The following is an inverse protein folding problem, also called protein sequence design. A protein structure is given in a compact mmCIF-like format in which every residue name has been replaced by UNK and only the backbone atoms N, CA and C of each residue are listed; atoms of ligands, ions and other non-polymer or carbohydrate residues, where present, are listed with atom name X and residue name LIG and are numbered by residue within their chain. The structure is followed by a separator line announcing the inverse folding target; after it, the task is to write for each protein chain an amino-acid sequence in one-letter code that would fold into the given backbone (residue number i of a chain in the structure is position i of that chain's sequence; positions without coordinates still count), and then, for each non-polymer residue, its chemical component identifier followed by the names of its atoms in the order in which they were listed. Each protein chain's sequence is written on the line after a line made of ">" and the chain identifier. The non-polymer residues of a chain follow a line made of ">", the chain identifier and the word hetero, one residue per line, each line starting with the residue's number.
data_IF_178869551281
#
_entry.id   IF_178869551281
#
_cell.length_a   1.000
_cell.length_b   1.000
_cell.length_c   1.000
_cell.angle_alpha   90.00
_cell.angle_beta   90.00
_cell.angle_gamma   90.00
#
_symmetry.space_group_name_H-M   'P 1'
#
loop_
_entity.id
_entity.type
_entity.pdbx_description
1 polymer ?
#
# COMPACT_ATOMS: atom_id res chain seq x y z
N UNK A 1 15.74 -11.87 -30.19
CA UNK A 1 14.98 -11.89 -29.46
C UNK A 1 14.99 -13.26 -28.45
N UNK A 2 15.29 -14.13 -28.54
CA UNK A 2 14.79 -15.63 -28.09
C UNK A 2 15.65 -15.25 -26.90
N UNK A 3 17.23 -14.76 -26.95
CA UNK A 3 18.06 -14.85 -25.79
C UNK A 3 17.54 -13.78 -24.77
N UNK A 4 16.96 -13.20 -24.91
CA UNK A 4 15.83 -11.94 -23.80
C UNK A 4 14.87 -12.53 -23.13
N UNK A 5 14.29 -13.59 -23.94
CA UNK A 5 13.08 -14.01 -23.58
C UNK A 5 13.11 -15.32 -22.95
N UNK A 6 14.64 -16.14 -23.25
CA UNK A 6 15.25 -16.92 -22.02
C UNK A 6 15.85 -16.47 -20.78
N UNK A 7 16.36 -15.30 -20.86
CA UNK A 7 16.82 -14.83 -19.42
C UNK A 7 15.91 -14.81 -18.56
N UNK A 8 14.93 -14.08 -19.16
CA UNK A 8 13.42 -13.63 -18.06
C UNK A 8 12.82 -14.68 -17.34
N UNK A 9 12.91 -16.31 -18.07
CA UNK A 9 12.29 -16.97 -17.95
C UNK A 9 13.67 -17.79 -17.07
N UNK A 10 14.76 -17.69 -16.92
CA UNK A 10 15.64 -18.07 -16.12
C UNK A 10 16.60 -17.10 -14.72
N UNK A 11 15.38 -15.91 -14.62
CA UNK A 11 15.75 -14.98 -13.86
C UNK A 11 15.29 -16.13 -12.28
N UNK A 12 15.52 -15.86 -11.23
CA UNK A 12 15.11 -16.54 -10.13
C UNK A 12 14.75 -15.24 -9.25
N UNK A 13 13.18 -15.66 -8.71
CA UNK A 13 13.13 -14.52 -7.70
C UNK A 13 13.46 -14.08 -6.52
N UNK A 14 13.22 -12.96 -6.64
CA UNK A 14 14.33 -12.57 -5.05
C UNK A 14 13.71 -13.02 -4.34
N UNK A 15 12.37 -13.19 -3.95
CA UNK A 15 11.70 -13.92 -2.79
C UNK A 15 11.19 -15.07 -3.58
N UNK A 16 10.98 -16.27 -2.69
CA UNK A 16 10.46 -17.39 -2.77
C UNK A 16 9.48 -17.52 -2.11
N UNK A 17 8.21 -17.80 -2.98
CA UNK A 17 7.29 -18.06 -2.69
C UNK A 17 6.55 -19.20 -1.52
N UNK A 18 6.43 -18.93 -0.32
CA UNK A 18 5.91 -19.87 0.75
C UNK A 18 4.92 -20.76 0.71
N UNK A 19 4.30 -21.56 -0.11
CA UNK A 19 3.42 -22.23 -0.53
C UNK A 19 2.90 -22.97 0.73
N UNK A 20 3.54 -23.91 1.48
CA UNK A 20 3.38 -23.99 3.05
C UNK A 20 3.46 -23.66 4.25
N UNK A 21 3.75 -22.65 4.17
CA UNK A 21 3.81 -21.63 5.22
C UNK A 21 2.30 -21.56 6.43
N UNK A 22 2.68 -21.14 7.37
CA UNK A 22 1.65 -20.77 8.08
C UNK A 22 0.58 -20.26 7.47
N UNK A 23 -0.83 -20.55 7.94
CA UNK A 23 -1.88 -19.31 8.06
C UNK A 23 -2.14 -18.78 9.55
N UNK A 24 -2.30 -17.30 9.38
CA UNK A 24 -2.20 -16.44 10.46
C UNK A 24 -3.90 -15.73 10.43
N UNK A 25 -4.31 -15.41 11.44
CA UNK A 25 -5.04 -14.05 11.38
C UNK A 25 -4.21 -12.89 11.57
N UNK A 26 -4.46 -11.45 10.86
CA UNK A 26 -3.99 -10.31 11.55
C UNK A 26 -4.26 -10.34 12.72
N UNK A 27 -3.17 -9.37 13.84
CA UNK A 27 -3.37 -8.82 14.92
C UNK A 27 -1.62 -8.24 15.53
N UNK A 28 -1.62 -7.26 14.16
CA UNK A 28 -0.27 -6.45 14.22
C UNK A 28 0.72 -7.09 13.26
N UNK A 29 1.65 -6.42 13.44
CA UNK A 29 2.95 -6.39 12.68
C UNK A 29 3.98 -5.50 13.12
N UNK A 30 4.96 -6.50 13.58
CA UNK A 30 6.38 -5.93 13.78
C UNK A 30 7.57 -5.60 13.49
N UNK A 31 8.07 -4.15 13.33
CA UNK A 31 9.83 -4.81 13.04
C UNK A 31 10.51 -5.03 13.71
N UNK A 32 11.81 -5.63 13.82
CA UNK A 32 12.45 -6.00 15.04
C UNK A 32 14.04 -6.05 14.25
N UNK A 33 14.80 -4.58 14.86
CA UNK A 33 16.33 -4.48 14.72
C UNK A 33 16.48 -4.91 13.23
N UNK A 34 15.47 -4.27 11.81
CA UNK A 34 15.44 -4.44 10.45
C UNK A 34 16.51 -3.86 9.88
N UNK A 35 17.52 -4.45 9.35
CA UNK A 35 18.01 -4.16 8.41
C UNK A 35 18.33 -4.75 7.12
N UNK A 36 18.27 -3.32 5.88
CA UNK A 36 18.34 -3.91 4.31
C UNK A 36 19.14 -2.62 3.67
N UNK A 37 19.94 -3.05 2.74
CA UNK A 37 20.30 -2.01 1.82
C UNK A 37 19.81 -3.07 0.26
N UNK A 38 20.02 -2.12 -0.83
CA UNK A 38 20.08 -2.44 -2.34
C UNK A 38 21.38 -1.99 -2.76
N UNK A 39 22.33 -3.19 -3.34
CA UNK A 39 23.30 -3.78 -3.37
C UNK A 39 24.83 -2.95 -2.46
N UNK A 40 25.13 -2.28 -2.28
CA UNK A 40 25.67 -1.55 -1.50
C UNK A 40 25.67 -0.48 -0.46
N UNK A 41 24.09 0.21 -1.03
CA UNK A 41 23.29 0.66 -0.60
C UNK A 41 22.46 1.10 0.71
N UNK A 42 23.10 0.99 1.82
CA UNK A 42 22.47 0.56 3.25
C UNK A 42 21.39 1.43 3.44
N UNK A 43 19.96 0.88 3.36
CA UNK A 43 18.71 1.96 3.06
C UNK A 43 18.17 1.81 4.76
N UNK A 44 18.04 0.81 5.59
CA UNK A 44 17.18 1.04 6.67
C UNK A 44 18.71 -0.18 7.76
N UNK A 45 18.56 0.24 8.98
CA UNK A 45 19.53 0.26 10.04
C UNK A 45 18.93 0.07 11.16
N UNK A 46 18.66 -1.18 11.88
CA UNK A 46 18.10 -0.93 13.05
C UNK A 46 16.76 -0.76 13.41
N UNK A 47 16.31 -0.81 12.11
CA UNK A 47 14.71 -0.40 12.18
C UNK A 47 14.08 -0.66 13.20
N UNK A 48 12.91 -0.43 13.87
CA UNK A 48 12.33 -1.09 14.67
C UNK A 48 10.37 -0.31 14.49
N UNK A 49 9.51 -0.85 14.43
CA UNK A 49 8.33 -0.13 14.27
C UNK A 49 7.47 -1.53 14.89
N UNK A 50 6.11 -0.85 15.35
CA UNK A 50 4.97 -1.77 15.42
C UNK A 50 3.77 -1.24 15.04
N UNK A 51 2.82 -1.93 14.42
CA UNK A 51 1.96 -1.81 14.31
C UNK A 51 0.80 -2.30 14.49
N UNK A 52 0.17 -1.81 15.82
CA UNK A 52 -1.24 -2.52 16.44
C UNK A 52 -2.41 -2.51 15.71
N UNK A 53 -3.18 -3.66 15.99
CA UNK A 53 -4.77 -3.22 15.21
C UNK A 53 -5.48 -2.59 15.32
N UNK A 54 -6.46 -1.91 14.39
CA UNK A 54 -7.19 -0.77 14.76
C UNK A 54 -6.76 0.37 15.02
N UNK A 55 -5.13 0.85 14.41
CA UNK A 55 -4.70 2.10 14.80
C UNK A 55 -4.22 2.64 13.17
N UNK A 56 -4.02 4.24 13.20
CA UNK A 56 -3.09 4.37 12.41
C UNK A 56 -1.65 4.97 12.66
N UNK A 57 -0.63 4.22 12.31
CA UNK A 57 0.36 4.56 12.27
C UNK A 57 1.05 5.38 11.09
N UNK A 58 1.45 6.43 11.29
CA UNK A 58 2.07 7.55 10.67
C UNK A 58 3.90 7.34 10.68
N UNK A 59 4.57 7.07 9.45
CA UNK A 59 5.65 7.51 8.77
C UNK A 59 6.25 8.37 8.58
N UNK A 60 7.39 9.46 8.86
CA UNK A 60 7.57 10.96 8.31
C UNK A 60 8.66 10.75 7.93
N UNK A 61 9.26 11.67 7.41
CA UNK A 61 10.72 11.68 7.54
C UNK A 61 11.35 12.41 5.77
N UNK A 62 12.37 12.78 5.52
CA UNK A 62 12.96 12.96 4.47
C UNK A 62 13.08 12.47 2.98
N UNK A 63 12.70 12.71 2.25
CA UNK A 63 13.27 12.09 0.70
C UNK A 63 14.22 11.06 0.79
N UNK A 64 14.48 9.71 0.40
CA UNK A 64 15.25 9.00 0.35
C UNK A 64 15.50 8.22 1.88
N UNK A 65 14.84 8.61 3.37
CA UNK A 65 15.22 8.26 4.57
C UNK A 65 14.43 6.60 4.34
N UNK A 66 14.39 6.03 3.36
CA UNK A 66 13.72 4.47 3.81
C UNK A 66 12.49 4.20 3.97
N UNK A 67 11.45 5.54 4.00
CA UNK A 67 9.84 5.23 4.36
C UNK A 67 9.02 4.12 3.64
N UNK A 68 9.65 4.18 1.70
CA UNK A 68 8.73 3.33 1.21
C UNK A 68 9.14 1.85 1.46
N UNK A 69 10.19 1.58 1.03
CA UNK A 69 11.43 0.76 1.60
C UNK A 69 11.12 0.14 2.61
N UNK A 70 10.50 0.61 3.73
CA UNK A 70 10.43 -0.28 5.13
C UNK A 70 8.42 -0.95 4.35
N UNK A 71 7.91 -0.23 3.84
CA UNK A 71 5.98 -0.67 3.35
C UNK A 71 6.39 -1.88 2.28
N UNK A 72 7.54 -1.88 1.62
CA UNK A 72 7.90 -2.67 0.42
C UNK A 72 8.38 -4.10 1.01
N UNK A 73 9.21 -3.59 2.95
CA UNK A 73 9.67 -4.82 3.36
C UNK A 73 8.58 -5.85 3.86
N UNK A 74 7.30 -4.69 4.83
CA UNK A 74 6.41 -5.26 5.30
C UNK A 74 5.25 -6.20 4.40
N UNK A 75 5.30 -5.55 3.01
CA UNK A 75 4.99 -6.56 1.87
C UNK A 75 5.56 -7.64 1.58
N UNK A 76 7.12 -8.54 1.78
CA UNK A 76 7.82 -8.93 1.56
C UNK A 76 8.04 -8.89 0.33
N UNK A 77 8.18 -7.79 -0.59
CA UNK A 77 8.80 -7.72 -2.17
C UNK A 77 10.24 -8.21 -1.28
N UNK A 78 11.34 -7.95 -0.93
CA UNK A 78 12.67 -8.28 -0.37
C UNK A 78 12.72 -8.87 0.71
N UNK A 79 13.28 -9.58 0.99
CA UNK A 79 13.18 -10.42 2.48
C UNK A 79 14.74 -9.65 3.36
N UNK A 80 14.35 -9.54 4.73
CA UNK A 80 15.12 -8.12 5.02
C UNK A 80 16.68 -9.21 5.34
N UNK A 81 18.10 -8.33 5.21
CA UNK A 81 19.22 -8.81 5.29
C UNK A 81 19.65 -9.12 6.79
N UNK A 82 19.10 -7.98 7.96
CA UNK A 82 19.29 -8.33 9.26
C UNK A 82 17.86 -8.40 10.35
N UNK A 83 17.84 -8.54 11.25
CA UNK A 83 16.07 -8.56 12.19
C UNK A 83 15.43 -9.56 11.91
N UNK A 84 14.17 -8.74 11.66
CA UNK A 84 12.91 -9.76 11.52
C UNK A 84 11.84 -8.82 11.28
N UNK A 85 10.80 -9.45 10.38
CA UNK A 85 9.49 -8.75 10.03
C UNK A 85 8.47 -9.74 10.66
N UNK A 86 7.36 -9.74 11.55
CA UNK A 86 6.34 -10.54 12.22
C UNK A 86 5.34 -9.96 11.99
N UNK A 87 4.27 -10.92 11.73
CA UNK A 87 2.77 -10.88 11.31
C UNK A 87 2.22 -11.40 12.59
N UNK A 88 1.36 -11.21 13.55
CA UNK A 88 0.69 -11.92 14.75
C UNK A 88 1.67 -12.50 15.32
N UNK A 89 3.03 -11.89 15.80
CA UNK A 89 3.92 -12.96 16.05
C UNK A 89 4.67 -13.96 15.36
N UNK A 90 4.27 -14.05 13.93
CA UNK A 90 5.11 -14.79 13.20
C UNK A 90 5.85 -14.21 12.05
N UNK A 91 7.64 -14.84 11.94
CA UNK A 91 8.06 -14.30 11.19
C UNK A 91 7.48 -14.26 9.57
N UNK A 92 6.92 -12.84 8.88
CA UNK A 92 6.37 -13.34 7.59
C UNK A 92 7.28 -13.89 6.25
N UNK A 93 8.21 -14.39 6.28
CA UNK A 93 9.00 -16.16 5.67
C UNK A 93 8.07 -17.02 6.41
N UNK A 94 7.67 -17.09 7.30
CA UNK A 94 7.09 -18.40 7.81
C UNK A 94 5.59 -18.47 7.31
N UNK A 95 4.74 -17.53 6.94
CA UNK A 95 3.99 -16.98 6.18
C UNK A 95 3.19 -17.50 5.38
N UNK A 96 2.14 -18.27 4.80
CA UNK A 96 2.03 -18.88 3.21
C UNK A 96 1.58 -17.74 2.78
N UNK A 97 2.44 -17.17 1.50
CA UNK A 97 2.38 -16.22 1.00
C UNK A 97 0.84 -15.55 0.52
N UNK A 98 0.04 -16.28 -0.02
CA UNK A 98 -1.46 -16.00 -0.07
C UNK A 98 -2.30 -15.34 1.00
N UNK A 99 -2.02 -15.93 2.23
CA UNK A 99 -1.64 -15.65 3.38
C UNK A 99 -1.21 -14.49 3.92
N UNK A 100 0.05 -14.49 3.49
CA UNK A 100 0.10 -12.39 4.01
C UNK A 100 -0.32 -11.62 3.13
N UNK A 101 -0.09 -11.91 1.69
CA UNK A 101 -1.06 -11.28 0.70
C UNK A 101 -2.59 -10.96 1.07
N UNK A 102 -3.47 -11.73 1.65
CA UNK A 102 -4.79 -11.19 1.85
C UNK A 102 -5.24 -10.84 2.96
N UNK A 103 -3.67 -10.22 3.83
CA UNK A 103 -3.53 -9.63 5.02
C UNK A 103 -3.36 -8.15 4.91
N UNK A 104 -2.94 -7.97 3.88
CA UNK A 104 -1.89 -6.32 3.29
C UNK A 104 -2.61 -5.97 1.68
N UNK A 105 -2.95 -4.79 2.11
CA UNK A 105 -3.39 -3.71 0.50
C UNK A 105 -1.85 -2.60 0.94
N UNK A 106 -1.28 -2.45 -0.27
CA UNK A 106 -0.54 -1.20 -0.40
C UNK A 106 -1.14 -0.32 -2.00
N UNK A 107 -1.07 0.94 -1.40
CA UNK A 107 -1.18 1.80 -2.15
C UNK A 107 0.08 2.50 -2.60
N UNK A 108 0.78 2.56 -3.30
CA UNK A 108 2.27 3.19 -3.95
C UNK A 108 2.35 4.53 -4.46
N UNK A 109 2.78 5.45 -4.03
CA UNK A 109 3.00 6.56 -4.71
C UNK A 109 2.53 7.35 -6.10
N UNK A 110 2.85 5.74 -6.97
CA UNK A 110 2.87 5.88 -8.70
C UNK A 110 1.18 4.70 -8.68
N UNK A 111 0.12 4.87 -8.78
CA UNK A 111 -0.95 3.61 -9.26
C UNK A 111 -0.89 3.54 -10.74
N UNK A 112 -0.78 2.46 -11.37
CA UNK A 112 -0.65 2.24 -11.95
C UNK A 112 -2.22 1.61 -12.43
N UNK A 113 -2.77 1.46 -13.34
CA UNK A 113 -3.91 1.47 -14.04
C UNK A 113 -3.95 0.56 -15.44
N UNK A 114 -4.15 -0.35 -15.23
CA UNK A 114 -4.82 -1.36 -16.50
C UNK A 114 -5.55 -0.62 -17.72
N UNK A 115 -5.90 -0.93 -18.72
CA UNK A 115 -6.09 -0.35 -20.28
C UNK A 115 -7.76 -1.44 -20.13
N UNK A 116 -8.57 -1.01 -19.37
CA UNK A 116 -9.21 -0.88 -18.92
C UNK A 116 -10.77 -0.16 -18.33
N UNK A 117 -11.70 -0.42 -18.13
CA UNK A 117 -12.88 0.45 -17.17
C UNK A 117 -12.31 1.03 -15.74
N UNK A 118 -12.89 1.82 -15.68
CA UNK A 118 -12.93 2.57 -14.11
C UNK A 118 -13.05 1.59 -12.82
N UNK A 119 -14.24 0.92 -13.30
CA UNK A 119 -14.87 0.18 -12.73
C UNK A 119 -14.17 -1.50 -12.62
N UNK A 120 -13.41 -1.87 -13.62
CA UNK A 120 -12.47 -2.71 -13.40
C UNK A 120 -11.68 -2.60 -12.83
N UNK A 121 -10.73 -1.67 -12.91
CA UNK A 121 -9.76 -1.00 -12.08
C UNK A 121 -9.66 -1.04 -10.90
N UNK A 122 -10.74 -0.45 -10.12
CA UNK A 122 -11.30 -0.69 -8.94
C UNK A 122 -11.19 -2.42 -8.48
N UNK A 123 -12.47 -2.83 -9.19
CA UNK A 123 -12.80 -4.48 -8.91
C UNK A 123 -11.02 -5.60 -8.50
N UNK A 124 -9.75 -4.85 -9.38
CA UNK A 124 -8.56 -5.65 -9.02
C UNK A 124 -8.63 -6.12 -7.70
N UNK A 125 -8.92 -5.09 -6.26
CA UNK A 125 -9.07 -5.51 -4.98
C UNK A 125 -9.83 -6.40 -4.97
N UNK A 126 -11.31 -6.78 -5.26
CA UNK A 126 -12.12 -8.12 -5.28
C UNK A 126 -12.65 -7.69 -6.75
N UNK A 127 -12.43 -8.86 -7.08
CA UNK A 127 -13.29 -9.25 -8.72
C UNK A 127 -14.73 -9.34 -8.43
N UNK A 128 -15.12 -10.14 -6.99
CA UNK A 128 -16.46 -10.43 -6.66
C UNK A 128 -17.38 -9.30 -6.26
N UNK A 129 -16.77 -8.39 -6.28
CA UNK A 129 -17.18 -6.93 -5.34
C UNK A 129 -18.42 -6.36 -6.70
N UNK A 130 -19.72 -6.11 -5.78
CA UNK A 130 -20.97 -5.07 -6.57
C UNK A 130 -20.33 -4.37 -7.30
N UNK A 131 -21.45 -3.63 -7.82
CA UNK A 131 -21.49 -2.45 -8.48
C UNK A 131 -21.49 -1.21 -7.39
N UNK A 132 -22.31 -1.04 -6.01
CA UNK A 132 -22.66 -0.53 -4.75
C UNK A 132 -21.45 -0.60 -4.27
N UNK A 133 -20.77 -1.77 -4.26
CA UNK A 133 -19.50 -1.78 -3.20
C UNK A 133 -18.34 -0.66 -3.98
N UNK A 134 -17.83 -0.97 -5.46
CA UNK A 134 -17.12 0.04 -5.93
C UNK A 134 -17.60 1.62 -6.19
N UNK A 135 -18.82 1.88 -5.45
CA UNK A 135 -19.25 2.84 -5.50
C UNK A 135 -18.56 3.65 -4.28
N UNK A 136 -19.17 2.80 -3.43
CA UNK A 136 -18.86 3.30 -1.75
C UNK A 136 -17.63 3.50 -1.65
N UNK A 137 -16.52 2.48 -2.00
CA UNK A 137 -14.96 2.94 -2.38
C UNK A 137 -14.18 3.81 -2.67
N UNK A 138 -15.17 3.96 -4.28
CA UNK A 138 -14.70 5.35 -5.18
C UNK A 138 -15.00 6.33 -4.61
N UNK A 139 -16.70 6.75 -3.20
CA UNK A 139 -16.62 8.07 -2.78
C UNK A 139 -15.83 8.23 -1.79
N UNK A 140 -15.73 6.98 -0.94
CA UNK A 140 -14.38 7.16 0.34
C UNK A 140 -12.99 7.80 -0.17
N UNK A 141 -12.51 7.34 -1.37
CA UNK A 141 -11.66 7.97 -2.11
C UNK A 141 -11.67 9.26 -2.70
N UNK A 142 -12.78 9.56 -2.67
CA UNK A 142 -13.13 11.02 -3.27
C UNK A 142 -12.90 11.27 -5.01
N UNK A 143 -13.26 10.14 -5.81
CA UNK A 143 -13.12 9.77 -7.14
C UNK A 143 -14.36 9.68 -7.83
N UNK A 144 -15.32 9.58 -6.72
CA UNK A 144 -17.12 9.47 -7.67
C UNK A 144 -17.39 10.37 -8.23
N UNK A 145 -17.36 11.47 -7.78
CA UNK A 145 -18.51 12.84 -8.25
C UNK A 145 -17.21 12.96 -9.60
N UNK A 146 -16.08 13.19 -9.79
CA UNK A 146 -15.45 13.02 -11.00
C UNK A 146 -15.80 12.07 -11.90
N UNK A 147 -15.69 10.53 -12.10
CA UNK A 147 -16.46 9.66 -12.52
C UNK A 147 -18.03 9.97 -12.88
N UNK A 148 -18.93 10.76 -12.71
CA UNK A 148 -20.21 10.60 -12.74
C UNK A 148 -19.98 12.08 -13.75
N UNK A 149 -18.97 13.04 -13.73
CA UNK A 149 -18.85 13.94 -14.56
C UNK A 149 -18.17 13.20 -16.41
N UNK A 150 -18.02 11.72 -16.09
CA UNK A 150 -17.18 11.19 -17.37
C UNK A 150 -18.25 10.75 -18.40
N UNK A 151 -18.66 10.59 -19.82
CA UNK A 151 -19.85 10.37 -20.56
C UNK A 151 -20.14 8.70 -20.42
N UNK A 152 -19.09 8.05 -19.89
CA UNK A 152 -19.56 6.89 -19.78
C UNK A 152 -19.22 6.24 -17.85
N UNK A 153 -19.53 6.94 -17.19
CA UNK A 153 -19.19 6.84 -15.60
C UNK A 153 -18.15 5.94 -15.00
N UNK A 154 -18.70 5.21 -14.43
CA UNK A 154 -17.95 3.52 -14.32
C UNK A 154 -17.35 3.30 -15.40
N UNK A 155 -17.85 3.07 -16.76
CA UNK A 155 -17.50 2.16 -17.51
C UNK A 155 -16.23 2.99 -18.72
N UNK A 156 -16.11 4.16 -17.97
CA UNK A 156 -15.03 4.61 -18.64
C UNK A 156 -13.47 3.80 -18.78
N UNK A 157 -12.96 4.04 -20.19
CA UNK A 157 -11.83 3.23 -20.27
C UNK A 157 -10.91 4.71 -19.87
N UNK A 158 -9.51 3.71 -18.82
CA UNK A 158 -8.71 4.67 -18.53
C UNK A 158 -7.63 4.84 -19.64
N UNK A 159 -7.33 4.53 -20.78
CA UNK A 159 -6.50 4.03 -21.62
C UNK A 159 -5.13 3.65 -21.10
N UNK A 160 -4.17 3.55 -22.12
CA UNK A 160 -3.05 2.87 -21.61
C UNK A 160 -2.33 2.96 -20.67
N UNK A 161 -2.50 2.71 -19.52
CA UNK A 161 -1.25 3.03 -18.08
C UNK A 161 -2.06 4.56 -16.68
N UNK A 162 -3.86 4.41 -17.54
CA UNK A 162 -4.21 5.31 -17.26
C UNK A 162 -4.24 6.57 -17.49
N UNK A 163 -3.40 6.56 -19.10
CA UNK A 163 -3.13 8.06 -19.84
C UNK A 163 -4.34 9.42 -19.79
N UNK A 164 -5.33 8.46 -19.72
CA UNK A 164 -6.31 9.58 -20.11
C UNK A 164 -6.80 10.49 -18.32
N UNK A 165 -6.14 9.78 -17.54
CA UNK A 165 -6.56 10.46 -16.59
C UNK A 165 -5.35 10.52 -15.54
N UNK A 166 -5.59 12.46 -14.95
CA UNK A 166 -4.67 13.08 -14.29
C UNK A 166 -4.03 12.23 -12.57
N UNK A 167 -3.07 12.24 -12.72
CA UNK A 167 -1.81 11.57 -11.49
C UNK A 167 -2.88 11.56 -10.09
N UNK A 168 -3.29 12.51 -10.10
CA UNK A 168 -4.23 12.65 -8.53
C UNK A 168 -5.77 11.53 -9.21
N UNK A 169 -6.33 11.57 -9.97
CA UNK A 169 -7.47 10.44 -10.43
C UNK A 169 -6.32 9.32 -10.30
N UNK A 170 -5.51 8.65 -10.91
CA UNK A 170 -5.27 7.52 -10.70
C UNK A 170 -4.71 7.29 -9.21
N UNK A 171 -4.60 8.09 -8.54
CA UNK A 171 -3.71 7.82 -7.04
C UNK A 171 -5.04 7.80 -6.53
N UNK A 172 -6.31 8.53 -6.65
CA UNK A 172 -8.17 8.12 -5.91
C UNK A 172 -8.19 7.09 -6.05
N UNK A 173 -8.13 6.18 -7.36
CA UNK A 173 -8.83 5.05 -8.15
C UNK A 173 -7.80 4.00 -6.75
N UNK A 174 -6.32 4.10 -6.55
CA UNK A 174 -5.47 3.29 -6.13
C UNK A 174 -6.06 3.47 -4.36
N UNK A 175 -6.84 4.52 -4.18
CA UNK A 175 -7.05 4.66 -2.79
C UNK A 175 -8.74 3.79 -2.29
N UNK A 176 -9.67 3.86 -3.96
CA UNK A 176 -10.35 2.94 -3.82
C UNK A 176 -10.16 1.71 -3.93
N UNK A 177 -9.53 1.39 -4.83
CA UNK A 177 -8.75 -0.24 -4.36
C UNK A 177 -8.10 -0.80 -2.92
N UNK A 178 -7.87 0.29 -2.28
CA UNK A 178 -7.62 -0.12 -0.98
C UNK A 178 -9.09 -0.14 -0.01
N UNK A 179 -9.55 1.02 -0.19
CA UNK A 179 -10.65 0.60 0.43
C UNK A 179 -11.99 -0.39 0.07
N UNK A 180 -11.82 -0.94 -0.98
CA UNK A 180 -12.86 -1.78 -1.37
C UNK A 180 -12.19 -3.30 -0.82
N UNK A 181 -10.46 -3.05 -0.59
CA UNK A 181 -10.09 -4.59 -0.29
C UNK A 181 -10.79 -4.81 1.18
N UNK A 182 -10.35 -6.17 1.04
CA UNK A 182 -11.07 -6.72 3.06
C UNK A 182 -9.79 -7.24 3.89
N UNK A 183 -8.73 -6.27 3.17
CA UNK A 183 -7.46 -6.75 4.11
C UNK A 183 -7.68 -5.90 5.30
N UNK A 184 -6.93 -6.21 6.16
CA UNK A 184 -6.92 -5.63 7.25
C UNK A 184 -5.95 -4.98 7.68
N UNK A 185 -5.09 -4.80 7.22
CA UNK A 185 -4.07 -3.71 6.86
C UNK A 185 -3.64 -2.99 6.06
N UNK A 186 -4.15 -2.31 5.63
CA UNK A 186 -3.51 -1.30 4.44
C UNK A 186 -2.42 -0.06 4.73
N UNK A 187 -1.58 -0.03 3.80
CA UNK A 187 -0.45 0.89 3.16
C UNK A 187 -0.24 1.62 2.27
N UNK A 188 -0.15 2.96 2.71
CA UNK A 188 -0.46 4.21 1.89
C UNK A 188 0.80 5.06 1.78
N UNK A 189 1.67 4.79 0.72
CA UNK A 189 2.80 5.68 0.55
C UNK A 189 2.38 7.20 -0.16
N UNK A 190 2.78 8.49 0.67
CA UNK A 190 2.02 9.49 -0.16
C UNK A 190 0.96 9.32 -0.35
N UNK A 191 -0.20 9.34 0.17
CA UNK A 191 -1.88 9.17 -0.66
C UNK A 191 -2.22 10.63 -1.16
N UNK A 192 -1.88 11.23 -0.43
CA UNK A 192 -2.36 13.01 -0.56
C UNK A 192 -1.46 13.65 -1.31
N UNK A 193 -0.01 13.19 -2.16
CA UNK A 193 0.86 13.97 -2.75
C UNK A 193 0.32 15.29 -4.14
N UNK A 194 -0.55 14.08 -4.48
CA UNK A 194 -0.71 15.18 -6.05
C UNK A 194 -2.23 15.74 -5.32
N UNK A 195 -2.77 15.88 -4.10
CA UNK A 195 -4.04 16.48 -3.92
C UNK A 195 -4.11 17.73 -3.60
N UNK A 196 -5.23 18.22 -3.46
CA UNK A 196 -5.54 20.13 -3.01
C UNK A 196 -6.38 19.46 -1.78
N UNK A 197 -5.84 21.13 -0.91
CA UNK A 197 -6.30 20.63 0.48
C UNK A 197 -7.73 20.04 1.06
N UNK A 198 -8.83 20.56 -0.07
CA UNK A 198 -10.20 19.81 -0.06
C UNK A 198 -10.10 18.38 -0.40
N UNK A 199 -9.81 17.86 -0.83
CA UNK A 199 -9.37 16.06 -1.83
C UNK A 199 -8.41 15.99 -0.36
N UNK A 200 -7.42 16.44 0.06
CA UNK A 200 -6.89 15.94 1.00
C UNK A 200 -7.35 15.68 2.17
N UNK A 201 -8.32 16.55 2.69
CA UNK A 201 -9.54 16.37 3.85
C UNK A 201 -9.98 15.12 4.07
N UNK A 202 -11.31 15.45 2.72
CA UNK A 202 -11.66 13.81 2.52
C UNK A 202 -11.25 12.97 2.51
N UNK A 203 -10.00 12.68 1.86
CA UNK A 203 -9.18 11.18 2.40
C UNK A 203 -8.70 11.00 3.54
N UNK A 204 -8.29 11.82 4.16
CA UNK A 204 -8.13 11.71 5.52
C UNK A 204 -9.03 11.47 6.65
N UNK A 205 -9.91 12.15 6.38
CA UNK A 205 -11.36 11.43 6.91
C UNK A 205 -11.62 10.18 6.74
N UNK A 206 -11.79 9.67 5.09
CA UNK A 206 -12.07 8.56 5.07
C UNK A 206 -11.27 7.21 5.47
N UNK A 207 -9.83 8.00 5.52
CA UNK A 207 -8.75 6.61 6.17
C UNK A 207 -8.80 6.92 7.91
N UNK A 208 -9.53 8.03 8.71
CA UNK A 208 -9.85 7.96 9.91
C UNK A 208 -10.73 7.24 10.19
N UNK A 209 -11.87 7.12 9.35
CA UNK A 209 -13.15 6.49 9.51
C UNK A 209 -13.05 4.58 8.67
N UNK A 210 -11.60 4.39 8.46
CA UNK A 210 -11.89 3.41 7.83
C UNK A 210 -10.94 2.31 9.46
N UNK A 211 -9.77 2.95 10.30
CA UNK A 211 -9.47 2.44 11.39
C UNK A 211 -10.32 1.88 12.18
N UNK A 212 -11.57 1.75 11.86
CA UNK A 212 -12.34 0.97 12.55
C UNK A 212 -12.30 -0.12 11.90
N UNK A 213 -11.68 -1.33 12.44
CA UNK A 213 -11.50 -2.89 11.77
C UNK A 213 -10.10 -2.47 10.75
N UNK A 214 -9.39 -2.07 10.63
CA UNK A 214 -8.41 -1.39 9.93
C UNK A 214 -7.34 -0.90 10.51
N UNK A 215 -5.78 -1.42 10.42
CA UNK A 215 -4.80 -0.56 10.96
C UNK A 215 -4.45 -0.45 9.44
N UNK A 216 -3.37 0.53 9.72
CA UNK A 216 -3.38 1.58 8.54
C UNK A 216 -1.98 2.45 8.93
N UNK A 217 -0.72 1.85 8.28
CA UNK A 217 0.42 2.48 8.18
C UNK A 217 0.56 3.44 6.60
N UNK A 218 0.58 4.75 7.31
CA UNK A 218 0.99 5.91 6.17
C UNK A 218 2.08 6.60 6.20
N UNK A 219 2.87 7.02 4.64
CA UNK A 219 3.77 7.37 5.06
C UNK A 219 3.48 8.90 4.30
N UNK A 220 4.35 9.69 5.10
CA UNK A 220 3.91 11.73 4.11
C UNK A 220 4.61 12.15 5.00
N UNK A 221 4.70 13.12 3.89
CA UNK A 221 5.78 14.05 4.56
C UNK A 221 5.30 15.29 5.15
N UNK A 222 3.74 15.57 4.74
CA UNK A 222 2.54 16.57 5.17
C UNK A 222 2.21 16.27 6.61
N UNK A 223 1.99 17.57 7.22
CA UNK A 223 1.99 17.77 9.05
C UNK A 223 0.45 17.22 9.51
N UNK A 224 -0.71 17.25 8.43
CA UNK A 224 -1.86 16.96 8.11
C UNK A 224 -2.03 15.42 8.33
N UNK A 225 -1.38 14.89 7.70
CA UNK A 225 -1.08 12.95 7.71
C UNK A 225 -1.04 12.33 9.20
N UNK A 226 -0.03 13.52 10.26
CA UNK A 226 0.93 12.85 11.23
C UNK A 226 -0.34 13.74 12.91
N UNK A 227 -1.82 14.21 12.17
CA UNK A 227 -2.65 14.73 12.81
C UNK A 227 -3.64 13.73 13.23
N UNK A 228 -4.00 12.86 12.39
CA UNK A 228 -4.99 11.77 12.42
C UNK A 228 -4.41 10.04 13.08
N UNK A 229 -3.12 9.95 13.04
CA UNK A 229 -2.07 9.16 12.98
C UNK A 229 -2.11 8.66 15.23
N UNK A 230 -2.66 7.98 15.28
CA UNK A 230 -2.41 7.27 16.90
C UNK A 230 -0.89 7.39 17.48
N UNK A 231 -0.23 7.02 16.18
CA UNK A 231 1.49 6.86 16.71
C UNK A 231 2.43 7.28 15.40
N UNK A 232 3.06 8.24 15.70
CA UNK A 232 3.77 9.01 14.96
C UNK A 232 5.55 8.16 14.65
N UNK A 233 6.20 7.70 13.64
CA UNK A 233 7.68 7.53 13.93
C UNK A 233 8.16 8.75 12.49
N UNK A 234 9.36 9.02 13.12
CA UNK A 234 10.36 9.70 12.43
C UNK A 234 11.68 8.69 11.86
N UNK A 235 11.42 8.68 10.70
CA UNK A 235 12.87 8.26 9.74
C UNK A 235 14.03 8.90 9.69
N UNK A 236 15.24 8.77 9.96
CA UNK A 236 16.13 9.84 9.70
C UNK A 236 17.21 8.60 9.44
N UNK A 237 17.72 9.00 8.01
CA UNK A 237 19.10 7.83 7.59
C UNK A 237 18.97 6.44 8.06
N UNK A 238 17.72 5.97 7.62
CA UNK A 238 17.53 4.39 8.08
C UNK A 238 16.92 4.16 9.62
N UNK A 239 16.90 4.98 10.42
CA UNK A 239 16.61 4.70 11.76
C UNK A 239 15.17 5.65 11.96
N UNK A 240 14.29 4.76 13.20
CA UNK A 240 13.47 5.36 14.02
C UNK A 240 14.08 6.23 14.73
N UNK A 241 13.34 7.48 14.88
CA UNK A 241 13.53 8.63 16.30
C UNK A 241 12.23 8.76 16.71
#
# INVERSE_FOLDING_TARGET
>A
AGERVLGILDENPVVEENIDGKTVAFDGMENENVGFAYGDEKILDGFNMTVEPDKIISITGPSGSGKSTALKLMMRFWDVQQGSIKMSGEDIRDIKTSCLRSNQSLVSQETQLFNDSIESNIKIADYNATHEQVVEAAKKASIHDFIMTLPKGYDTNVGELGDLLSDGEKQRIGLARAFLSDAPMIMLDEPTSNLDSLNEGHILRSINEAKKGKSIVLVSHRKSTSRIADKAYTVYRGRLS
#
